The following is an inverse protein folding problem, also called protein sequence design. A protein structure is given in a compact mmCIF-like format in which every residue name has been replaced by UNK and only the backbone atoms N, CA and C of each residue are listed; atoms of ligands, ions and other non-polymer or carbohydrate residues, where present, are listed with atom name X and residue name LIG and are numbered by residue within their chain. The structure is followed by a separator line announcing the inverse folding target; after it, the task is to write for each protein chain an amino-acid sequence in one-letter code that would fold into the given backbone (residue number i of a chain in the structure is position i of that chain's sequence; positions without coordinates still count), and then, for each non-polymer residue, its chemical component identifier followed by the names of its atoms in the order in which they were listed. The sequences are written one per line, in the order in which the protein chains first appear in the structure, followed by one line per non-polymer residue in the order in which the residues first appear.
data_IF_399671881150
#
_entry.id   IF_399671881150
#
_cell.length_a   1.000
_cell.length_b   1.000
_cell.length_c   1.000
_cell.angle_alpha   90.00
_cell.angle_beta   90.00
_cell.angle_gamma   90.00
#
_symmetry.space_group_name_H-M   'P 1'
#
loop_
_entity.id
_entity.type
_entity.pdbx_description
1 polymer ?
#
# COMPACT_ATOMS: atom_id res chain seq x y z
N UNK A 1 1.41 -37.47 -19.38
CA UNK A 1 2.72 -36.69 -20.23
C UNK A 1 2.22 -35.38 -20.83
N UNK A 2 0.50 -35.52 -21.43
CA UNK A 2 -0.16 -34.47 -21.97
C UNK A 2 -0.69 -33.74 -21.34
N UNK A 3 -1.04 -34.39 -19.94
CA UNK A 3 -1.40 -33.45 -19.11
C UNK A 3 -0.53 -32.36 -17.98
N UNK A 4 0.44 -33.07 -18.07
CA UNK A 4 1.54 -32.47 -17.07
C UNK A 4 1.87 -30.89 -18.15
N UNK A 5 2.47 -31.26 -19.89
CA UNK A 5 2.32 -30.17 -20.45
C UNK A 5 1.51 -29.31 -20.60
N UNK A 6 -0.14 -29.64 -20.16
CA UNK A 6 -1.05 -28.85 -20.13
C UNK A 6 -1.33 -28.24 -19.46
N UNK A 7 -1.26 -28.63 -18.16
CA UNK A 7 -0.37 -27.56 -16.50
C UNK A 7 0.23 -26.81 -16.66
N UNK A 8 1.65 -27.55 -16.99
CA UNK A 8 2.63 -26.01 -17.18
C UNK A 8 2.24 -25.02 -18.45
N UNK A 9 1.40 -25.48 -19.65
CA UNK A 9 1.24 -24.38 -20.49
C UNK A 9 0.43 -23.64 -20.08
N UNK A 10 -0.51 -23.46 -19.19
CA UNK A 10 -1.78 -23.02 -18.66
C UNK A 10 -1.71 -22.13 -17.50
N UNK A 11 -0.44 -22.89 -16.88
CA UNK A 11 0.07 -22.48 -16.11
C UNK A 11 1.73 -20.83 -16.55
N UNK A 12 2.03 -21.33 -17.97
CA UNK A 12 3.35 -20.52 -18.09
C UNK A 12 1.95 -19.77 -19.18
N UNK A 13 0.83 -19.64 -19.69
CA UNK A 13 0.09 -18.44 -20.53
C UNK A 13 -0.29 -17.66 -19.13
N UNK A 14 -0.59 -18.03 -17.83
CA UNK A 14 -0.97 -17.48 -17.10
C UNK A 14 0.13 -16.69 -16.38
N UNK A 15 1.22 -17.49 -16.38
CA UNK A 15 2.53 -16.23 -16.34
C UNK A 15 2.86 -15.39 -17.49
N UNK A 16 2.63 -15.76 -18.25
CA UNK A 16 3.23 -14.89 -19.60
C UNK A 16 2.30 -13.66 -20.26
N UNK A 17 1.22 -13.81 -19.75
CA UNK A 17 0.08 -12.82 -20.26
C UNK A 17 -0.46 -12.01 -18.69
N UNK A 18 0.14 -12.12 -17.90
CA UNK A 18 -0.23 -11.35 -17.00
C UNK A 18 -1.39 -11.73 -15.78
N UNK A 19 -1.56 -13.03 -16.31
CA UNK A 19 -2.78 -13.55 -15.29
C UNK A 19 -2.80 -14.43 -14.22
N UNK A 20 -2.07 -13.67 -13.39
CA UNK A 20 -1.46 -14.21 -12.14
C UNK A 20 -1.88 -14.13 -10.99
N UNK A 21 -3.18 -14.82 -10.66
CA UNK A 21 -3.73 -14.53 -9.39
C UNK A 21 -3.12 -15.19 -8.55
N UNK A 22 -2.57 -14.65 -7.30
CA UNK A 22 -2.02 -15.38 -5.87
C UNK A 22 -3.11 -14.92 -4.76
N UNK A 23 -4.08 -15.95 -4.97
CA UNK A 23 -5.24 -16.15 -4.01
C UNK A 23 -6.38 -15.98 -3.93
N UNK A 24 -6.95 -14.54 -5.12
CA UNK A 24 -8.30 -14.51 -5.77
C UNK A 24 -8.83 -15.71 -6.54
N UNK A 25 -7.83 -16.06 -7.27
CA UNK A 25 -8.28 -17.40 -8.40
C UNK A 25 -7.51 -18.46 -7.79
N UNK A 26 -7.62 -20.03 -7.93
CA UNK A 26 -6.72 -20.84 -8.21
C UNK A 26 -7.49 -21.80 -9.15
N UNK A 27 -6.86 -22.26 -9.96
CA UNK A 27 -7.16 -23.35 -10.46
C UNK A 27 -6.46 -25.10 -10.37
N UNK A 28 -7.28 -25.69 -10.06
CA UNK A 28 -7.28 -26.75 -9.94
C UNK A 28 -7.51 -27.90 -10.93
N UNK A 29 -6.61 -28.47 -11.92
CA UNK A 29 -6.62 -29.40 -13.29
C UNK A 29 -6.53 -30.82 -12.93
N UNK A 30 -7.89 -31.65 -13.39
CA UNK A 30 -7.64 -33.16 -13.03
C UNK A 30 -8.31 -33.62 -14.19
N UNK A 31 -8.01 -34.84 -14.56
CA UNK A 31 -8.64 -36.00 -15.43
C UNK A 31 -9.98 -35.43 -16.18
N UNK A 32 -10.79 -35.04 -15.37
CA UNK A 32 -12.44 -34.36 -15.45
C UNK A 32 -12.47 -33.00 -15.91
N UNK A 33 -11.37 -32.40 -16.14
CA UNK A 33 -11.07 -30.84 -16.57
C UNK A 33 -10.84 -30.08 -15.24
N UNK A 34 -10.84 -28.95 -15.93
CA UNK A 34 -10.42 -27.68 -14.92
C UNK A 34 -11.32 -27.29 -14.13
N UNK A 35 -11.27 -27.48 -12.93
CA UNK A 35 -11.72 -26.27 -11.36
C UNK A 35 -11.47 -24.94 -11.19
N UNK A 36 -11.89 -23.83 -11.48
CA UNK A 36 -11.33 -22.73 -10.61
C UNK A 36 -12.62 -22.19 -9.64
N UNK A 37 -11.71 -22.12 -8.63
CA UNK A 37 -11.53 -21.28 -7.00
C UNK A 37 -11.77 -19.66 -7.06
N UNK A 38 -12.73 -18.96 -7.45
CA UNK A 38 -12.50 -17.84 -7.15
C UNK A 38 -12.96 -17.19 -5.85
N UNK A 39 -12.23 -16.17 -5.11
CA UNK A 39 -12.51 -15.77 -4.20
C UNK A 39 -12.88 -14.21 -4.00
N UNK A 40 -13.91 -14.14 -3.99
CA UNK A 40 -14.88 -12.80 -3.61
C UNK A 40 -14.22 -11.83 -2.99
N UNK A 41 -13.99 -10.69 -3.54
CA UNK A 41 -13.16 -9.31 -2.63
C UNK A 41 -14.57 -9.54 -1.33
N UNK A 42 -13.14 -9.21 -0.57
CA UNK A 42 -13.93 -8.95 1.04
C UNK A 42 -15.12 -7.46 1.50
N UNK A 43 -15.84 -7.74 2.33
CA UNK A 43 -16.66 -6.67 2.70
C UNK A 43 -15.73 -5.34 3.29
N UNK A 44 -16.00 -3.79 3.08
CA UNK A 44 -15.58 -2.99 3.83
C UNK A 44 -15.41 -3.47 5.30
N UNK A 45 -13.68 -2.88 5.73
CA UNK A 45 -13.86 -3.49 7.30
C UNK A 45 -14.00 -2.47 8.03
N UNK A 46 -15.17 -2.81 8.88
CA UNK A 46 -16.38 -1.89 9.99
C UNK A 46 -15.00 -1.54 10.86
N UNK A 47 -14.34 -1.98 10.96
CA UNK A 47 -13.01 -1.30 12.28
C UNK A 47 -12.72 -0.63 12.34
N UNK A 48 -12.42 0.58 10.56
CA UNK A 48 -11.73 1.57 10.09
C UNK A 48 -12.57 2.34 9.72
N UNK A 49 -13.96 2.40 9.58
CA UNK A 49 -15.06 3.30 9.69
C UNK A 49 -15.66 3.46 11.01
N UNK A 50 -15.30 3.61 11.85
CA UNK A 50 -16.00 4.14 13.30
C UNK A 50 -17.13 5.30 13.31
N UNK A 51 -18.87 4.96 13.12
CA UNK A 51 -19.68 5.94 13.57
C UNK A 51 -20.48 5.96 11.99
N UNK A 52 -20.05 4.72 11.02
CA UNK A 52 -21.20 4.28 10.39
C UNK A 52 -21.74 2.88 11.12
N UNK A 53 -23.18 2.54 10.82
CA UNK A 53 -23.62 1.19 11.00
C UNK A 53 -23.08 -0.15 10.38
N UNK A 54 -23.90 -1.10 10.44
CA UNK A 54 -23.21 -2.05 9.67
C UNK A 54 -24.19 -1.97 8.68
N UNK A 55 -25.69 -1.58 8.56
CA UNK A 55 -26.45 -1.28 7.95
C UNK A 55 -26.29 -0.08 7.09
N UNK A 56 -25.12 0.88 7.49
CA UNK A 56 -25.23 1.77 6.78
C UNK A 56 -23.55 1.26 5.18
N UNK A 57 -22.68 0.80 5.95
CA UNK A 57 -21.62 0.22 5.66
C UNK A 57 -22.13 -0.55 4.51
N UNK A 58 -23.33 -1.45 4.90
CA UNK A 58 -23.51 -2.56 3.82
C UNK A 58 -24.13 -2.20 2.13
N UNK A 59 -24.11 -0.97 2.25
CA UNK A 59 -24.83 -0.03 1.28
C UNK A 59 -23.41 -0.07 0.04
N UNK A 60 -22.72 0.18 0.68
CA UNK A 60 -20.94 0.20 -0.26
C UNK A 60 -20.17 -1.20 -0.20
N UNK A 61 -20.46 -2.35 0.47
CA UNK A 61 -19.79 -3.50 0.03
C UNK A 61 -20.19 -3.79 -1.28
N UNK A 62 -19.39 -4.52 -1.84
CA UNK A 62 -18.92 -5.06 -3.11
C UNK A 62 -20.73 -5.71 -3.43
N UNK A 63 -21.25 -5.59 -4.16
CA UNK A 63 -22.60 -6.30 -4.77
C UNK A 63 -22.29 -8.30 -4.87
N UNK A 64 -23.39 -8.85 -3.97
CA UNK A 64 -23.49 -9.76 -4.62
C UNK A 64 -23.57 -10.45 -6.03
N UNK A 65 -22.39 -11.07 -6.41
CA UNK A 65 -22.07 -11.09 -7.73
C UNK A 65 -22.75 -12.95 -7.66
N UNK A 66 -23.38 -12.63 -9.08
CA UNK A 66 -24.27 -13.82 -9.52
C UNK A 66 -23.56 -14.67 -10.54
N UNK A 67 -23.05 -15.60 -10.47
CA UNK A 67 -21.96 -15.69 -11.94
C UNK A 67 -22.88 -16.89 -13.13
N UNK A 68 -24.13 -16.73 -13.20
CA UNK A 68 -25.28 -17.60 -13.73
C UNK A 68 -25.23 -17.11 -15.50
N UNK A 69 -25.05 -15.37 -15.15
CA UNK A 69 -25.15 -14.61 -16.48
C UNK A 69 -23.72 -14.72 -17.18
N UNK A 70 -22.28 -15.25 -16.17
CA UNK A 70 -20.68 -14.91 -16.65
C UNK A 70 -20.57 -16.16 -17.40
N UNK A 71 -21.26 -17.36 -17.47
CA UNK A 71 -20.73 -18.76 -17.58
C UNK A 71 -21.06 -19.14 -18.92
N UNK A 72 -20.53 -19.68 -19.63
CA UNK A 72 -21.00 -20.61 -21.01
C UNK A 72 -21.57 -22.27 -20.21
N UNK A 73 -22.54 -22.66 -21.15
CA UNK A 73 -23.59 -24.17 -21.20
C UNK A 73 -21.88 -24.90 -20.64
N UNK A 74 -21.17 -24.81 -21.24
CA UNK A 74 -19.46 -25.85 -20.98
C UNK A 74 -19.07 -26.10 -19.26
N UNK A 75 -19.65 -24.66 -18.81
CA UNK A 75 -19.38 -24.46 -17.23
C UNK A 75 -20.71 -24.58 -16.46
N UNK A 76 -19.94 -25.25 -15.01
CA UNK A 76 -20.87 -25.86 -14.02
C UNK A 76 -20.39 -25.05 -13.11
N UNK A 77 -21.44 -24.24 -12.20
CA UNK A 77 -21.48 -24.10 -11.42
C UNK A 77 -21.34 -24.74 -10.12
N UNK A 78 -20.51 -25.27 -9.40
CA UNK A 78 -20.09 -26.06 -8.48
C UNK A 78 -20.43 -25.46 -6.91
N UNK A 79 -19.92 -24.66 -6.60
CA UNK A 79 -20.43 -23.64 -5.57
C UNK A 79 -20.49 -22.48 -5.70
N UNK A 80 -21.49 -21.36 -5.19
CA UNK A 80 -21.50 -20.10 -5.10
C UNK A 80 -21.93 -19.44 -3.92
N UNK A 81 -21.07 -18.70 -2.68
CA UNK A 81 -21.72 -18.52 -1.37
C UNK A 81 -20.98 -17.16 -1.49
N UNK A 82 -20.94 -16.23 -0.14
CA UNK A 82 -20.97 -15.02 -0.10
C UNK A 82 -19.18 -14.54 -0.41
N UNK A 83 -18.62 -15.83 0.03
CA UNK A 83 -16.91 -15.81 0.21
C UNK A 83 -16.17 -16.03 -0.92
N UNK A 84 -16.64 -17.05 -1.93
CA UNK A 84 -16.33 -17.50 -2.71
C UNK A 84 -17.31 -18.43 -4.35
N UNK A 85 -16.66 -18.63 -5.07
CA UNK A 85 -17.54 -19.35 -6.24
C UNK A 85 -16.36 -20.35 -6.84
N UNK A 86 -16.74 -21.43 -7.12
CA UNK A 86 -16.09 -22.83 -7.99
C UNK A 86 -17.19 -22.86 -9.05
N UNK A 87 -16.15 -22.82 -9.84
CA UNK A 87 -16.93 -23.11 -11.78
C UNK A 87 -15.79 -24.20 -12.16
N UNK A 88 -16.63 -25.26 -12.74
CA UNK A 88 -15.42 -26.90 -13.58
C UNK A 88 -16.22 -26.49 -14.93
N UNK A 89 -15.36 -27.23 -15.65
CA UNK A 89 -15.49 -27.22 -16.97
C UNK A 89 -16.25 -28.37 -17.22
N UNK A 90 -17.26 -28.32 -18.36
CA UNK A 90 -17.78 -29.91 -18.97
C UNK A 90 -17.17 -30.02 -20.11
N UNK A 91 -15.63 -30.53 -20.66
CA UNK A 91 -15.46 -30.91 -21.61
C UNK A 91 -13.75 -30.69 -21.81
N UNK A 92 -13.43 -29.79 -23.31
CA UNK A 92 -12.35 -29.56 -23.74
C UNK A 92 -11.38 -28.33 -22.97
N UNK A 93 -10.57 -29.01 -22.20
CA UNK A 93 -9.73 -28.22 -21.28
C UNK A 93 -9.31 -26.68 -22.11
N UNK A 94 -8.83 -26.66 -22.96
CA UNK A 94 -8.55 -25.06 -23.37
C UNK A 94 -8.91 -24.17 -23.49
N UNK A 95 -10.47 -24.32 -23.98
CA UNK A 95 -11.95 -23.50 -24.40
C UNK A 95 -12.19 -23.31 -23.30
N UNK A 96 -12.37 -24.29 -21.87
CA UNK A 96 -12.60 -23.74 -20.84
C UNK A 96 -11.74 -22.98 -19.83
N UNK A 97 -11.08 -23.11 -19.94
CA UNK A 97 -9.84 -21.95 -19.41
C UNK A 97 -10.05 -20.25 -19.84
N UNK A 98 -10.18 -20.22 -20.86
CA UNK A 98 -10.44 -19.18 -21.44
C UNK A 98 -12.40 -18.30 -20.96
N UNK A 99 -12.73 -19.16 -21.12
CA UNK A 99 -14.86 -19.05 -20.58
C UNK A 99 -14.72 -19.24 -19.23
N UNK A 100 -13.56 -19.27 -18.38
CA UNK A 100 -13.19 -19.31 -16.81
C UNK A 100 -12.44 -18.13 -16.36
N UNK A 101 -12.01 -17.59 -17.28
CA UNK A 101 -11.12 -16.33 -17.59
C UNK A 101 -11.77 -14.95 -17.71
N UNK A 102 -12.96 -15.25 -18.38
CA UNK A 102 -13.54 -13.99 -18.74
C UNK A 102 -14.73 -14.40 -18.09
N UNK A 103 -15.42 -14.94 -17.02
CA UNK A 103 -15.83 -15.05 -16.05
C UNK A 103 -14.98 -14.12 -14.85
N UNK A 104 -13.83 -14.31 -14.51
CA UNK A 104 -13.09 -13.36 -13.77
C UNK A 104 -12.99 -11.96 -13.91
N UNK A 105 -12.88 -11.47 -15.34
CA UNK A 105 -12.93 -10.29 -15.88
C UNK A 105 -14.12 -9.56 -16.12
N UNK A 106 -15.18 -10.15 -16.02
CA UNK A 106 -16.32 -9.87 -15.53
C UNK A 106 -16.66 -9.51 -14.47
N UNK A 107 -16.26 -9.98 -13.61
CA UNK A 107 -16.67 -9.59 -11.87
C UNK A 107 -15.75 -8.56 -11.51
N UNK A 108 -14.47 -8.64 -11.96
CA UNK A 108 -13.52 -7.61 -11.83
C UNK A 108 -14.25 -6.09 -12.50
N UNK A 109 -15.17 -6.12 -13.87
CA UNK A 109 -15.84 -4.96 -14.54
C UNK A 109 -17.16 -4.67 -13.90
N UNK A 110 -17.37 -5.90 -12.47
CA UNK A 110 -18.71 -5.41 -11.38
C UNK A 110 -18.15 -4.65 -10.63
N UNK A 111 -16.77 -5.25 -9.97
CA UNK A 111 -15.90 -4.37 -8.82
C UNK A 111 -15.77 -2.69 -9.21
N UNK A 112 -15.39 -3.06 -10.53
CA UNK A 112 -15.28 -1.05 -11.03
C UNK A 112 -16.10 -0.74 -10.81
N UNK A 113 -17.31 -0.80 -11.17
CA UNK A 113 -18.77 -0.34 -11.95
C UNK A 113 -19.85 0.34 -9.88
N UNK A 114 -18.80 -0.79 -8.90
CA UNK A 114 -18.83 -0.25 -7.56
C UNK A 114 -17.72 0.35 -6.92
N UNK A 115 -17.24 0.77 -7.50
CA UNK A 115 -15.62 0.56 -7.04
C UNK A 115 -15.80 1.67 -5.52
N UNK A 116 -15.27 1.03 -4.44
CA UNK A 116 -15.09 1.44 -3.39
C UNK A 116 -13.64 1.88 -3.10
N UNK A 117 -13.24 2.97 -1.85
CA UNK A 117 -11.51 2.90 -1.35
C UNK A 117 -11.95 3.53 -0.23
N UNK A 118 -10.55 2.84 0.65
CA UNK A 118 -10.30 3.52 2.07
C UNK A 118 -8.98 4.06 2.13
N UNK A 119 -8.67 5.62 1.88
CA UNK A 119 -7.64 6.06 2.57
C UNK A 119 -7.67 7.09 3.35
N UNK A 120 -6.30 7.32 3.82
CA UNK A 120 -6.40 7.93 5.41
C UNK A 120 -5.60 9.43 5.28
N UNK A 121 -6.29 10.24 5.81
CA UNK A 121 -5.47 11.62 5.95
C UNK A 121 -5.85 12.63 7.68
N UNK A 122 -4.50 13.15 8.49
CA UNK A 122 -4.74 12.99 9.23
C UNK A 122 -5.10 12.13 10.34
N UNK A 123 -4.74 10.95 10.13
CA UNK A 123 -5.28 9.80 10.88
C UNK A 123 -6.89 9.38 11.06
N UNK A 124 -7.78 9.82 10.22
CA UNK A 124 -9.14 9.91 9.74
C UNK A 124 -8.72 8.61 8.75
N UNK A 125 -10.15 7.62 8.77
CA UNK A 125 -10.52 6.73 7.51
C UNK A 125 -11.66 7.63 6.96
N UNK A 126 -11.49 7.68 5.61
CA UNK A 126 -12.12 8.52 4.39
C UNK A 126 -12.38 7.11 3.50
N UNK A 127 -13.80 6.79 3.52
CA UNK A 127 -14.43 5.97 2.55
C UNK A 127 -15.32 7.13 0.94
N UNK A 128 -14.52 6.49 -0.29
CA UNK A 128 -14.52 6.55 -1.19
C UNK A 128 -15.40 5.55 -1.73
N UNK A 129 -16.27 6.02 -2.70
CA UNK A 129 -17.09 4.92 -3.01
C UNK A 129 -17.57 5.93 -4.34
N UNK A 130 -17.99 4.57 -5.86
CA UNK A 130 -18.46 5.11 -6.95
C UNK A 130 -19.69 4.96 -6.76
N UNK A 131 -19.96 6.39 -7.70
CA UNK A 131 -21.94 6.64 -7.57
C UNK A 131 -22.50 7.05 -8.55
N UNK A 132 -23.00 6.55 -9.73
CA UNK A 132 -23.78 7.48 -10.73
C UNK A 132 -22.66 7.60 -11.63
N UNK A 133 -21.59 6.36 -11.95
CA UNK A 133 -20.29 6.62 -12.87
C UNK A 133 -19.00 7.92 -12.02
N UNK A 134 -19.54 8.46 -11.00
CA UNK A 134 -18.51 9.42 -10.13
C UNK A 134 -18.13 9.10 -8.80
N UNK A 135 -16.69 8.76 -8.88
CA UNK A 135 -15.85 8.80 -7.60
C UNK A 135 -16.04 9.46 -6.63
N UNK A 136 -16.48 9.32 -5.28
CA UNK A 136 -16.68 10.46 -4.41
C UNK A 136 -16.24 9.58 -2.97
N UNK A 137 -15.68 11.21 -2.00
CA UNK A 137 -15.52 10.71 -0.89
C UNK A 137 -17.21 11.13 -0.56
N UNK A 138 -17.54 10.17 0.49
CA UNK A 138 -18.81 9.66 1.34
C UNK A 138 -19.02 10.47 2.64
N UNK A 139 -17.64 9.54 3.20
CA UNK A 139 -17.89 9.45 4.80
C UNK A 139 -16.21 9.88 5.41
N UNK A 140 -15.85 10.24 6.34
CA UNK A 140 -15.09 10.51 6.98
C UNK A 140 -15.27 10.29 8.45
N UNK A 141 -14.01 9.26 9.09
CA UNK A 141 -13.92 9.43 10.75
C UNK A 141 -13.89 10.83 10.87
N UNK A 142 -13.88 10.18 12.64
CA UNK A 142 -13.11 11.75 13.10
C UNK A 142 -11.76 12.11 13.13
N UNK A 143 -11.26 13.40 12.85
CA UNK A 143 -9.62 13.19 12.91
C UNK A 143 -8.90 13.03 14.48
N UNK A 144 -7.84 12.13 15.07
CA UNK A 144 -7.64 11.71 15.73
C UNK A 144 -6.46 13.14 16.25
N UNK A 145 -6.07 13.87 15.05
CA UNK A 145 -4.93 14.60 15.14
C UNK A 145 -5.36 16.05 14.64
N UNK A 146 -4.71 17.05 15.40
CA UNK A 146 -5.00 18.30 14.82
C UNK A 146 -4.30 19.06 13.42
N UNK A 147 -3.16 18.00 13.41
CA UNK A 147 -1.94 18.81 12.88
C UNK A 147 -0.85 17.00 12.19
N UNK A 148 -0.32 17.49 11.14
CA UNK A 148 0.17 16.74 10.13
C UNK A 148 1.38 17.35 9.79
N UNK A 149 2.47 17.09 9.60
CA UNK A 149 3.96 18.00 8.93
C UNK A 149 3.82 18.15 7.68
N UNK A 150 3.42 16.55 7.01
CA UNK A 150 3.29 16.06 5.82
C UNK A 150 2.40 16.71 4.91
N UNK A 151 0.77 16.28 5.57
CA UNK A 151 0.14 16.42 5.23
C UNK A 151 -0.71 18.55 5.00
N UNK A 152 0.71 18.89 5.86
CA UNK A 152 0.41 20.59 5.80
C UNK A 152 1.23 21.54 4.80
N UNK A 153 2.41 20.61 4.87
CA UNK A 153 2.86 20.94 3.90
C UNK A 153 2.35 20.84 2.29
N UNK A 154 2.22 19.60 2.08
CA UNK A 154 1.45 18.99 0.67
C UNK A 154 -0.08 20.03 0.32
N UNK A 155 -0.92 20.46 1.45
CA UNK A 155 -2.09 21.14 1.36
C UNK A 155 -1.72 22.30 1.34
N UNK A 156 -0.39 23.11 1.45
CA UNK A 156 -0.57 24.21 1.15
C UNK A 156 -0.07 24.47 -0.21
N UNK A 157 0.96 23.40 -0.68
CA UNK A 157 1.34 23.53 -2.12
C UNK A 157 0.23 23.66 -3.21
N UNK A 158 -0.73 22.74 -3.04
CA UNK A 158 -1.93 21.87 -3.66
C UNK A 158 -3.06 21.86 -3.67
N UNK A 159 -3.63 22.45 -2.35
CA UNK A 159 -4.76 22.49 -2.28
C UNK A 159 -5.34 23.94 -1.98
N UNK A 160 -5.42 25.01 -2.14
CA UNK A 160 -5.96 26.07 -2.00
C UNK A 160 -6.87 26.75 -0.94
N UNK A 161 -7.75 27.50 -1.34
CA UNK A 161 -8.63 27.71 -0.17
C UNK A 161 -9.07 26.64 0.35
N UNK A 162 -9.53 25.15 -0.28
CA UNK A 162 -10.02 24.16 0.37
C UNK A 162 -9.39 23.91 1.73
N UNK A 163 -7.81 23.48 1.02
CA UNK A 163 -7.14 23.43 2.25
C UNK A 163 -7.22 23.91 3.19
N UNK A 164 -6.85 25.43 3.06
CA UNK A 164 -6.83 26.13 4.15
C UNK A 164 -8.03 25.97 5.13
N UNK A 165 -9.20 25.90 4.50
CA UNK A 165 -10.84 25.60 5.61
C UNK A 165 -10.16 24.48 6.47
N UNK A 166 -9.58 23.54 5.62
CA UNK A 166 -9.55 22.04 6.44
C UNK A 166 -8.67 22.15 7.72
N UNK A 167 -7.71 22.91 7.50
CA UNK A 167 -6.51 23.40 8.18
C UNK A 167 -7.35 24.43 9.54
N UNK A 168 -8.00 24.95 8.92
CA UNK A 168 -8.41 25.88 10.24
C UNK A 168 -9.26 25.21 10.64
N UNK A 169 -9.86 24.37 10.64
CA UNK A 169 -10.54 23.56 11.42
C UNK A 169 -10.51 22.29 12.21
N UNK A 170 -9.68 22.17 12.16
CA UNK A 170 -8.74 21.36 12.59
C UNK A 170 -7.82 21.52 13.30
N UNK A 171 -7.35 23.31 13.22
CA UNK A 171 -6.75 23.59 14.66
C UNK A 171 -7.81 23.92 15.44
N UNK A 172 -8.98 24.34 15.16
CA UNK A 172 -9.87 24.92 16.01
C UNK A 172 -10.71 23.72 16.77
N UNK A 173 -10.30 22.56 16.62
CA UNK A 173 -10.85 21.48 17.29
C UNK A 173 -12.13 21.28 17.07
N UNK A 174 -12.64 21.53 15.45
CA UNK A 174 -14.36 21.51 15.32
C UNK A 174 -14.67 20.22 14.22
N UNK A 175 -14.85 19.26 14.77
CA UNK A 175 -15.06 17.69 14.79
C UNK A 175 -15.72 17.74 13.45
N UNK A 176 -16.85 18.18 13.55
CA UNK A 176 -17.99 17.91 12.50
C UNK A 176 -17.63 18.90 11.15
N UNK A 177 -16.82 20.07 10.97
CA UNK A 177 -16.30 20.80 10.24
C UNK A 177 -14.90 20.09 9.43
N UNK A 178 -14.04 19.35 10.22
CA UNK A 178 -12.95 18.89 9.98
C UNK A 178 -13.50 17.81 9.02
N UNK A 179 -14.28 16.80 9.16
CA UNK A 179 -14.77 16.05 8.39
C UNK A 179 -15.63 16.05 7.42
N UNK A 180 -15.98 17.50 7.31
CA UNK A 180 -16.82 18.03 6.11
C UNK A 180 -15.70 18.54 5.27
N UNK A 181 -14.78 19.40 5.52
CA UNK A 181 -13.97 20.35 4.95
C UNK A 181 -12.96 19.09 4.46
N UNK A 182 -12.73 17.59 5.21
CA UNK A 182 -11.76 16.88 4.82
C UNK A 182 -12.37 15.91 3.22
N UNK A 183 -14.00 15.82 2.92
CA UNK A 183 -14.62 15.25 2.06
C UNK A 183 -14.65 16.31 1.17
N UNK A 184 -14.52 16.93 1.47
CA UNK A 184 -14.55 18.12 0.41
C UNK A 184 -13.10 18.34 -0.18
N UNK A 185 -12.42 18.34 0.46
CA UNK A 185 -10.50 18.82 -0.10
C UNK A 185 -10.54 16.63 -0.77
N UNK A 186 -11.29 15.85 -0.50
CA UNK A 186 -10.39 15.03 -1.30
C UNK A 186 -11.72 14.62 -2.53
N UNK A 187 -12.66 15.36 -2.42
CA UNK A 187 -13.19 15.13 -3.55
C UNK A 187 -12.78 16.36 -5.10
N UNK A 188 -12.44 17.55 -4.11
CA UNK A 188 -12.11 18.55 -4.97
C UNK A 188 -11.02 18.82 -5.02
N UNK A 189 -9.91 18.30 -4.43
CA UNK A 189 -8.44 18.24 -5.15
C UNK A 189 -7.47 16.88 -5.20
N UNK A 190 -8.36 15.70 -4.01
CA UNK A 190 -7.40 14.62 -4.37
C UNK A 190 -7.93 14.05 -6.09
N UNK A 191 -9.73 13.82 -6.18
CA UNK A 191 -10.45 13.04 -7.12
C UNK A 191 -10.43 13.75 -8.05
N UNK A 192 -10.23 14.97 -8.18
CA UNK A 192 -10.19 15.57 -9.44
C UNK A 192 -8.89 16.01 -10.43
N UNK A 193 -7.89 15.74 -8.81
CA UNK A 193 -6.46 15.74 -9.64
C UNK A 193 -6.07 14.61 -9.88
N UNK A 194 -6.80 13.87 -10.12
CA UNK A 194 -6.46 12.12 -10.82
C UNK A 194 -5.65 11.38 -9.44
N UNK A 195 -5.53 11.51 -8.36
CA UNK A 195 -5.61 10.32 -7.50
C UNK A 195 -6.16 8.57 -7.73
N UNK A 196 -7.43 9.00 -7.82
CA UNK A 196 -7.76 7.53 -8.36
C UNK A 196 -8.40 7.40 -9.76
N UNK A 197 -7.86 8.09 -10.89
CA UNK A 197 -7.55 7.75 -12.24
C UNK A 197 -7.09 6.24 -12.89
N UNK A 198 -8.10 6.12 -13.74
CA UNK A 198 -7.47 4.34 -14.05
C UNK A 198 -6.95 4.45 -14.93
N UNK A 199 -6.62 6.25 -15.98
CA UNK A 199 -5.98 6.23 -16.71
C UNK A 199 -4.24 7.27 -16.41
N UNK A 200 -3.83 6.68 -15.38
CA UNK A 200 -2.65 7.53 -15.09
C UNK A 200 -1.48 6.52 -15.44
N UNK A 201 0.12 7.50 -15.56
CA UNK A 201 0.85 6.73 -16.09
C UNK A 201 1.11 6.07 -14.32
N UNK A 202 2.33 4.51 -14.96
CA UNK A 202 2.71 3.72 -13.19
C UNK A 202 3.94 3.50 -13.68
N UNK A 203 4.87 4.27 -14.45
CA UNK A 203 5.98 4.71 -14.58
C UNK A 203 6.77 6.24 -14.58
N UNK A 204 6.48 6.60 -12.97
CA UNK A 204 6.66 8.04 -12.80
C UNK A 204 7.95 7.89 -12.02
N UNK A 205 8.55 8.81 -12.19
CA UNK A 205 9.83 9.02 -11.20
C UNK A 205 9.43 10.52 -10.26
N UNK A 206 8.37 10.78 -9.85
CA UNK A 206 8.50 11.99 -9.19
C UNK A 206 8.94 11.59 -7.93
N UNK A 207 9.39 12.42 -7.11
CA UNK A 207 9.85 12.59 -5.98
C UNK A 207 9.00 13.62 -4.90
N UNK A 208 8.53 13.22 -4.64
CA UNK A 208 7.38 14.43 -3.61
C UNK A 208 8.21 14.41 -2.20
N UNK A 209 8.70 13.99 -1.36
CA UNK A 209 9.48 13.96 0.04
C UNK A 209 10.77 13.68 0.14
N UNK A 210 11.58 14.20 0.74
CA UNK A 210 12.61 14.08 0.88
C UNK A 210 13.15 12.47 1.64
N UNK A 211 12.74 12.23 2.78
CA UNK A 211 12.58 10.10 3.01
C UNK A 211 11.40 9.86 2.89
N UNK A 212 11.00 9.88 2.13
CA UNK A 212 9.79 8.96 1.84
C UNK A 212 9.86 7.54 1.25
N UNK A 213 8.84 6.62 1.60
CA UNK A 213 9.08 4.99 1.57
C UNK A 213 9.23 4.57 0.28
N UNK A 214 8.63 4.80 -0.83
CA UNK A 214 8.68 5.12 -2.23
C UNK A 214 10.08 5.65 -2.86
N UNK A 215 10.70 6.46 -2.32
CA UNK A 215 11.91 7.47 -2.84
C UNK A 215 13.06 6.22 -2.43
N UNK A 216 12.88 5.81 -0.91
CA UNK A 216 14.00 4.81 -0.13
C UNK A 216 14.50 3.71 -1.03
N UNK A 217 12.97 3.01 -1.29
CA UNK A 217 12.75 1.50 -2.03
C UNK A 217 13.22 2.16 -3.78
N UNK A 218 12.92 3.04 -3.82
CA UNK A 218 13.44 3.36 -5.67
C UNK A 218 15.13 3.41 -5.72
N UNK A 219 15.67 4.40 -5.00
CA UNK A 219 16.96 4.55 -4.96
C UNK A 219 17.53 3.24 -4.03
N UNK A 220 17.82 2.50 -3.77
CA UNK A 220 18.01 1.33 -3.26
C UNK A 220 17.79 -0.18 -4.20
N UNK A 221 16.86 0.25 -4.88
CA UNK A 221 16.59 -0.73 -5.84
C UNK A 221 17.23 -0.52 -7.61
N UNK A 222 17.54 1.06 -7.36
CA UNK A 222 18.69 1.57 -8.50
C UNK A 222 20.09 1.29 -7.90
N UNK A 223 20.65 1.24 -6.56
CA UNK A 223 21.96 0.76 -5.97
C UNK A 223 22.19 -0.92 -6.06
N UNK A 224 20.83 -1.63 -6.52
CA UNK A 224 20.74 -2.99 -6.56
C UNK A 224 21.11 -3.57 -5.06
N UNK A 225 20.20 -3.27 -4.32
CA UNK A 225 20.19 -3.63 -2.52
C UNK A 225 18.71 -4.21 -2.55
N UNK A 226 18.18 -3.67 -3.71
CA UNK A 226 16.54 -4.74 -3.57
C UNK A 226 16.71 -5.20 -5.10
N UNK A 227 15.49 -6.49 -5.36
CA UNK A 227 15.07 -6.46 -6.29
C UNK A 227 13.94 -6.54 -6.37
N UNK A 228 12.71 -6.70 -5.61
CA UNK A 228 11.46 -6.22 -5.80
C UNK A 228 11.09 -5.56 -5.05
N UNK A 229 10.01 -4.80 -4.87
CA UNK A 229 9.24 -3.72 -4.00
C UNK A 229 7.44 -4.33 -3.69
N UNK A 230 7.35 -4.77 -2.78
CA UNK A 230 5.76 -5.36 -2.13
C UNK A 230 5.29 -3.86 -1.58
N UNK A 231 4.49 -3.37 -2.40
CA UNK A 231 4.36 -2.10 -2.04
C UNK A 231 2.39 -2.12 -2.57
N UNK A 232 1.47 -0.57 -1.94
CA UNK A 232 -0.18 -0.87 -2.18
C UNK A 232 -0.10 0.38 -3.32
N UNK A 233 -1.27 0.04 -4.19
CA UNK A 233 -1.48 0.68 -4.85
C UNK A 233 -2.88 1.05 -5.32
N UNK A 234 -3.89 2.11 -5.41
CA UNK A 234 -5.11 2.06 -5.69
C UNK A 234 -5.83 1.60 -6.79
N UNK A 235 -6.37 0.90 -7.11
CA UNK A 235 -7.36 0.30 -8.02
C UNK A 235 -6.37 -1.10 -8.14
N UNK A 236 -5.53 -1.15 -7.60
CA UNK A 236 -4.60 -2.40 -8.17
C UNK A 236 -4.19 -3.54 -6.89
N UNK A 237 -4.59 -2.80 -5.31
CA UNK A 237 -4.57 -3.46 -4.70
C UNK A 237 -2.99 -3.54 -4.20
N UNK A 238 -2.71 -5.08 -3.39
CA UNK A 238 -1.11 -4.91 -2.97
C UNK A 238 -0.45 -5.55 -5.13
N UNK A 239 0.96 -4.92 -5.23
CA UNK A 239 1.52 -4.76 -6.20
C UNK A 239 2.86 -5.34 -6.08
N UNK A 240 3.43 -5.80 -6.85
CA UNK A 240 4.91 -5.93 -6.75
C UNK A 240 5.71 -5.56 -8.12
N UNK A 241 6.43 -4.46 -7.83
CA UNK A 241 7.45 -3.63 -8.50
C UNK A 241 8.15 -4.22 -8.67
N UNK A 242 9.47 -4.15 -10.04
CA UNK A 242 11.39 -4.42 -9.97
C UNK A 242 11.91 -3.42 -10.82
N UNK A 243 11.64 -2.11 -10.56
CA UNK A 243 12.46 -1.09 -11.12
C UNK A 243 11.79 0.10 -10.33
N UNK A 244 12.94 0.90 -10.41
CA UNK A 244 13.02 2.38 -9.70
C UNK A 244 11.41 3.25 -10.27
N UNK A 245 11.31 3.29 -11.67
CA UNK A 245 10.35 4.11 -11.96
C UNK A 245 9.11 2.98 -11.43
N UNK A 246 9.16 2.28 -11.74
CA UNK A 246 7.58 1.74 -11.34
C UNK A 246 7.23 2.19 -9.56
N UNK A 247 7.89 1.48 -8.68
CA UNK A 247 8.06 1.57 -7.73
C UNK A 247 7.35 3.23 -7.22
N UNK A 248 8.07 3.92 -8.09
CA UNK A 248 7.80 5.28 -7.60
C UNK A 248 6.07 5.77 -8.33
N UNK A 249 5.81 5.10 -9.61
CA UNK A 249 4.87 5.70 -10.17
C UNK A 249 3.58 4.92 -9.47
N UNK A 250 3.76 3.45 -9.13
CA UNK A 250 2.72 2.96 -8.38
C UNK A 250 1.80 3.56 -7.75
N UNK A 251 2.24 4.75 -6.83
CA UNK A 251 2.20 5.31 -5.20
C UNK A 251 1.69 6.29 -5.59
N UNK A 252 2.63 6.93 -6.16
CA UNK A 252 2.41 8.84 -6.91
C UNK A 252 2.33 9.63 -5.28
N UNK A 253 1.03 10.04 -4.98
CA UNK A 253 0.74 11.32 -4.18
C UNK A 253 0.24 10.54 -3.23
N UNK A 254 0.15 9.24 -2.79
CA UNK A 254 -1.06 8.32 -1.83
C UNK A 254 -0.32 8.57 -0.61
N UNK A 255 -0.86 8.85 0.67
CA UNK A 255 -0.79 9.06 1.68
C UNK A 255 -0.89 7.67 2.33
N UNK A 256 -2.24 7.18 2.29
CA UNK A 256 -2.47 5.75 2.73
C UNK A 256 -3.66 5.35 1.90
N UNK A 257 -3.40 3.77 1.67
CA UNK A 257 -4.65 3.00 1.25
C UNK A 257 -5.47 1.79 2.44
N UNK A 258 -6.03 1.84 2.51
CA UNK A 258 -6.50 0.13 3.50
C UNK A 258 -7.77 -0.93 2.85
N UNK A 259 -8.40 -0.02 1.96
CA UNK A 259 -9.05 -0.73 0.50
C UNK A 259 -9.35 -0.10 -0.69
N UNK A 260 -9.06 -1.41 -1.20
CA UNK A 260 -9.48 -0.44 -2.60
C UNK A 260 -10.31 -1.93 -3.85
N UNK A 261 -10.76 -1.88 -4.46
CA UNK A 261 -11.72 -2.30 -5.68
C UNK A 261 -10.52 -2.12 -6.91
N UNK A 262 -10.45 -3.21 -7.83
CA UNK A 262 -9.55 -3.12 -8.95
C UNK A 262 -10.32 -2.37 -10.25
N UNK A 263 -9.18 -1.44 -10.98
CA UNK A 263 -9.85 -1.05 -12.22
C UNK A 263 -9.17 -2.32 -13.49
N UNK A 264 -10.21 -2.77 -14.52
CA UNK A 264 -9.53 -3.54 -15.52
C UNK A 264 -8.54 -2.71 -16.42
N UNK A 265 -8.93 -1.57 -16.39
CA UNK A 265 -8.35 -0.53 -17.25
C UNK A 265 -6.32 -0.39 -17.37
N UNK A 266 -6.37 -0.12 -15.45
CA UNK A 266 -5.59 -0.13 -14.57
C UNK A 266 -4.72 -1.32 -14.60
N UNK A 267 -5.17 -2.49 -14.34
CA UNK A 267 -4.71 -3.79 -14.38
C UNK A 267 -4.08 -4.19 -15.76
N UNK A 268 -4.66 -3.83 -16.82
CA UNK A 268 -4.41 -4.14 -18.24
C UNK A 268 -2.67 -3.01 -18.31
N UNK A 269 -2.93 -2.32 -17.93
CA UNK A 269 -1.81 -1.54 -17.88
C UNK A 269 -0.40 -1.85 -16.81
N UNK A 270 -0.98 -2.23 -15.45
CA UNK A 270 0.03 -2.22 -14.98
C UNK A 270 0.70 -3.58 -15.56
N UNK A 271 0.31 -4.34 -16.29
CA UNK A 271 1.18 -5.74 -17.14
C UNK A 271 2.19 -5.26 -17.68
N UNK A 272 1.40 -4.49 -18.56
CA UNK A 272 2.40 -3.70 -19.96
C UNK A 272 3.43 -3.26 -19.19
N UNK A 273 3.39 -2.16 -18.02
CA UNK A 273 4.40 -1.60 -17.57
C UNK A 273 5.19 -2.68 -16.65
N UNK A 274 4.93 -3.16 -16.74
CA UNK A 274 5.55 -5.32 -15.67
C UNK A 274 5.38 -4.64 -14.36
N UNK A 275 4.70 -4.07 -13.84
CA UNK A 275 3.74 -4.04 -12.18
C UNK A 275 2.83 -5.36 -12.45
N UNK A 276 3.22 -6.06 -10.97
CA UNK A 276 2.29 -7.22 -10.87
C UNK A 276 1.59 -7.36 -10.09
N UNK A 277 0.09 -6.84 -10.16
CA UNK A 277 -1.05 -6.85 -9.27
C UNK A 277 -1.05 -8.61 -8.15
N UNK A 278 -0.99 -8.46 -7.16
CA UNK A 278 -1.00 -9.95 -6.57
C UNK A 278 -2.26 -10.57 -6.71
N UNK A 279 -3.53 -9.49 -6.72
CA UNK A 279 -4.79 -9.56 -6.52
C UNK A 279 -5.48 -9.31 -8.01
N UNK A 280 -5.08 -8.89 -8.91
CA UNK A 280 -6.18 -8.89 -9.94
C UNK A 280 -7.22 -8.38 -10.30
N UNK A 281 -8.11 -9.75 -9.62
CA UNK A 281 -9.54 -9.25 -10.42
C UNK A 281 -10.58 -8.82 -8.71
N UNK A 282 -9.58 -8.84 -7.56
CA UNK A 282 -10.34 -8.35 -6.56
C UNK A 282 -9.64 -7.09 -5.73
N UNK A 283 -8.33 -6.32 -6.11
CA UNK A 283 -7.69 -5.19 -5.64
C UNK A 283 -7.23 -5.59 -4.16
N UNK A 284 -7.13 -6.86 -3.62
CA UNK A 284 -7.44 -6.98 -1.84
C UNK A 284 -5.95 -6.27 -1.63
N UNK A 285 -5.88 -5.79 -0.79
CA UNK A 285 -4.34 -5.47 0.36
C UNK A 285 -4.21 -6.54 0.89
N UNK A 286 -2.83 -7.57 0.58
CA UNK A 286 -2.18 -8.70 2.06
C UNK A 286 -0.86 -8.18 1.48
N UNK A 287 -0.07 -8.03 2.56
CA UNK A 287 1.31 -7.83 2.19
C UNK A 287 1.81 -8.77 2.26
N UNK A 288 1.37 -9.77 3.49
CA UNK A 288 1.95 -11.50 3.21
C UNK A 288 2.09 -12.50 2.11
N UNK A 289 0.75 -12.33 1.43
CA UNK A 289 0.58 -12.72 0.50
C UNK A 289 1.53 -12.58 -0.68
N UNK A 290 1.75 -10.92 -0.75
CA UNK A 290 2.54 -10.64 -1.86
C UNK A 290 4.38 -10.91 -1.87
N UNK A 291 4.75 -10.58 -0.43
CA UNK A 291 6.23 -11.47 0.11
C UNK A 291 5.94 -12.46 -0.24
N UNK A 292 5.01 -13.34 -0.20
CA UNK A 292 5.13 -14.95 -1.12
C UNK A 292 5.14 -14.90 -2.05
N UNK A 293 4.50 -14.73 -3.00
CA UNK A 293 4.27 -14.31 -4.35
C UNK A 293 5.64 -13.74 -5.14
N UNK A 294 6.29 -12.49 -4.26
CA UNK A 294 7.78 -12.55 -4.92
C UNK A 294 8.18 -13.04 -4.21
N UNK A 295 8.67 -14.17 -3.57
CA UNK A 295 9.84 -15.12 -3.12
C UNK A 295 9.09 -16.35 -4.34
N UNK A 296 7.72 -17.06 -4.35
CA UNK A 296 7.65 -17.53 -5.25
C UNK A 296 8.20 -17.24 -7.01
N UNK A 297 7.86 -15.75 -7.33
CA UNK A 297 8.65 -15.59 -8.66
C UNK A 297 10.01 -15.75 -8.51
N UNK A 298 11.25 -15.56 -7.54
CA UNK A 298 12.16 -16.13 -7.13
C UNK A 298 13.11 -15.18 -7.22
N UNK A 299 12.49 -13.40 -6.62
CA UNK A 299 13.18 -12.48 -5.90
C UNK A 299 13.77 -12.71 -4.57
N UNK A 300 14.67 -12.24 -4.17
CA UNK A 300 15.56 -12.59 -2.89
C UNK A 300 15.93 -11.21 -2.28
N UNK A 301 15.83 -10.20 -2.49
CA UNK A 301 16.00 -9.47 -1.65
C UNK A 301 15.00 -7.85 -1.76
N UNK A 302 13.93 -8.50 -1.45
CA UNK A 302 12.28 -8.11 -1.35
C UNK A 302 12.59 -7.02 0.47
N UNK A 303 11.81 -5.79 -0.70
CA UNK A 303 11.42 -4.56 0.03
C UNK A 303 9.69 -4.99 0.02
N UNK A 304 9.05 -4.68 1.63
CA UNK A 304 7.52 -4.65 1.63
C UNK A 304 7.31 -3.60 2.77
N UNK A 305 6.10 -2.51 2.49
CA UNK A 305 5.69 -1.56 3.37
C UNK A 305 4.50 -2.05 3.61
N UNK A 306 4.13 -1.93 5.40
CA UNK A 306 3.06 -2.11 6.05
C UNK A 306 2.44 -1.01 6.60
N UNK A 307 1.31 -1.10 6.91
CA UNK A 307 0.65 0.50 7.35
C UNK A 307 -0.45 0.22 8.33
N UNK A 308 -0.56 1.26 9.35
CA UNK A 308 -1.34 1.35 10.45
C UNK A 308 -1.41 0.14 11.50
N UNK A 309 -2.67 -0.27 11.96
CA UNK A 309 -2.32 -1.64 12.67
C UNK A 309 -1.96 -3.08 11.65
N UNK A 310 -1.88 -3.00 10.30
CA UNK A 310 -1.79 -4.41 9.56
C UNK A 310 -0.35 -4.37 9.68
N UNK A 311 0.66 -3.29 10.27
CA UNK A 311 2.27 -3.71 10.69
C UNK A 311 2.25 -4.87 11.91
N UNK A 312 1.66 -4.86 12.74
CA UNK A 312 0.95 -6.63 13.50
C UNK A 312 2.16 -7.62 12.62
N UNK A 313 1.22 -7.54 11.31
CA UNK A 313 2.04 -8.91 10.13
C UNK A 313 3.57 -8.81 9.78
N UNK A 314 4.37 -7.74 10.28
CA UNK A 314 5.54 -7.47 10.24
C UNK A 314 6.32 -8.87 10.57
N UNK A 315 5.81 -9.39 11.51
CA UNK A 315 6.21 -11.01 12.84
C UNK A 315 6.50 -11.82 11.49
N UNK A 316 5.05 -12.06 11.16
CA UNK A 316 4.43 -13.07 9.98
C UNK A 316 5.29 -12.94 8.69
N UNK A 317 5.55 -11.84 8.42
CA UNK A 317 6.35 -12.14 7.00
C UNK A 317 8.20 -12.24 7.39
N UNK A 318 8.76 -11.66 8.69
CA UNK A 318 10.01 -11.93 9.27
C UNK A 318 9.77 -13.86 9.14
N UNK A 319 9.47 -14.03 9.57
CA UNK A 319 8.89 -15.73 9.30
C UNK A 319 8.86 -16.28 7.68
N UNK A 320 8.74 -15.34 7.18
CA UNK A 320 9.04 -15.74 5.34
C UNK A 320 10.39 -15.87 4.85
N UNK A 321 11.50 -15.17 5.75
CA UNK A 321 12.74 -15.13 5.45
C UNK A 321 13.65 -16.79 5.37
N UNK A 322 14.08 -17.45 4.30
CA UNK A 322 14.42 -18.61 4.25
C UNK A 322 15.68 -18.18 3.13
N UNK A 323 16.57 -19.53 3.57
CA UNK A 323 17.53 -19.53 2.30
C UNK A 323 18.06 -17.83 2.17
N UNK A 324 18.22 -17.70 1.00
CA UNK A 324 19.20 -16.80 0.60
C UNK A 324 17.99 -15.24 0.54
N UNK A 325 16.37 -15.47 0.90
CA UNK A 325 15.61 -14.35 0.95
C UNK A 325 15.56 -13.57 1.72
N UNK A 326 15.86 -12.62 1.71
CA UNK A 326 15.77 -11.35 2.31
C UNK A 326 15.03 -10.26 2.55
N UNK A 327 14.14 -9.99 3.12
CA UNK A 327 13.34 -8.87 3.15
C UNK A 327 13.29 -7.83 4.28
N UNK A 328 13.34 -6.97 3.29
CA UNK A 328 13.28 -5.83 3.89
C UNK A 328 11.94 -4.91 4.33
N UNK A 329 11.86 -4.72 5.43
CA UNK A 329 10.53 -4.30 6.20
C UNK A 329 10.49 -2.94 6.57
N UNK A 330 9.69 -2.23 6.22
CA UNK A 330 8.85 -0.61 6.27
C UNK A 330 7.87 -0.70 6.84
N UNK A 331 8.06 0.10 8.05
CA UNK A 331 6.73 0.17 8.89
C UNK A 331 6.04 1.93 8.73
N UNK A 332 4.60 1.84 8.32
CA UNK A 332 4.41 3.47 7.61
C UNK A 332 2.99 3.70 8.58
N UNK A 333 2.54 4.61 8.33
CA UNK A 333 1.38 5.27 8.50
C UNK A 333 1.32 4.64 10.33
N UNK A 334 1.85 4.81 11.01
CA UNK A 334 1.77 4.90 12.42
C UNK A 334 1.04 5.71 13.32
N UNK A 335 0.01 6.17 12.81
CA UNK A 335 -0.91 7.47 13.89
C UNK A 335 -1.94 6.12 14.12
N UNK A 336 -2.08 6.23 15.70
CA UNK A 336 -3.06 5.84 15.61
C UNK A 336 -2.95 3.66 15.92
N UNK A 337 -1.85 3.18 15.95
CA UNK A 337 -1.11 1.91 16.21
C UNK A 337 -1.87 1.31 17.52
N UNK A 338 -1.74 0.26 17.93
CA UNK A 338 -1.81 -0.07 19.19
C UNK A 338 -0.40 -0.68 19.75
N UNK A 339 -0.14 -0.69 21.55
CA UNK A 339 1.13 -1.07 21.81
C UNK A 339 1.89 -2.04 20.88
N UNK A 340 0.57 -3.45 20.78
CA UNK A 340 1.05 -4.48 20.51
C UNK A 340 1.90 -4.41 19.09
N UNK A 341 0.98 -3.61 18.01
CA UNK A 341 1.63 -2.91 17.16
C UNK A 341 2.86 -2.96 16.69
N UNK A 342 3.11 -1.42 17.48
CA UNK A 342 4.29 -0.77 17.98
C UNK A 342 5.32 -1.84 18.65
N UNK A 343 5.07 -2.55 19.54
CA UNK A 343 6.04 -3.21 19.98
C UNK A 343 6.97 -4.69 18.77
N UNK A 344 5.77 -5.12 17.89
CA UNK A 344 6.24 -6.05 16.93
C UNK A 344 6.54 -4.79 15.98
N UNK A 345 6.42 -3.76 15.42
CA UNK A 345 7.17 -2.96 14.48
C UNK A 345 8.64 -2.79 15.40
N UNK A 346 8.75 -2.57 16.25
CA UNK A 346 10.60 -2.28 16.63
C UNK A 346 11.04 -3.59 16.97
N UNK A 347 10.79 -4.68 16.95
CA UNK A 347 11.28 -5.78 16.89
C UNK A 347 11.63 -6.87 15.51
N UNK A 348 10.76 -6.25 14.48
CA UNK A 348 10.90 -6.56 13.55
C UNK A 348 10.61 -5.59 12.09
N UNK A 349 10.45 -4.45 12.06
CA UNK A 349 10.97 -3.45 11.36
C UNK A 349 12.31 -3.18 10.61
N UNK A 350 12.57 -2.90 9.95
CA UNK A 350 14.51 -2.18 9.56
C UNK A 350 14.13 -1.05 9.06
N UNK A 351 12.93 0.12 9.06
CA UNK A 351 12.78 1.60 9.16
C UNK A 351 11.37 2.06 9.30
N UNK A 352 11.07 2.77 10.36
CA UNK A 352 9.88 2.86 10.77
C UNK A 352 10.11 4.22 10.47
N UNK A 353 8.33 4.78 9.91
CA UNK A 353 8.11 5.97 9.76
C UNK A 353 7.55 6.21 10.89
N UNK A 354 7.62 7.57 11.53
CA UNK A 354 7.09 8.00 13.16
C UNK A 354 5.41 8.47 12.60
N UNK A 355 5.27 8.88 11.93
CA UNK A 355 4.01 9.90 11.63
C UNK A 355 3.49 10.90 13.11
N UNK A 356 2.61 10.86 13.70
CA UNK A 356 2.08 11.01 14.60
C UNK A 356 2.04 10.42 15.50
N UNK A 357 2.37 9.09 15.57
CA UNK A 357 2.64 7.82 16.49
C UNK A 357 3.45 8.34 18.05
N UNK A 358 2.64 8.59 19.00
CA UNK A 358 3.09 8.43 20.26
C UNK A 358 3.64 6.92 20.49
N UNK A 359 3.30 6.01 20.17
CA UNK A 359 3.68 4.93 20.46
C UNK A 359 5.03 4.22 19.81
N UNK A 360 5.30 4.93 18.58
CA UNK A 360 6.53 4.74 17.72
C UNK A 360 7.74 5.70 18.81
N UNK A 361 7.48 6.70 18.77
CA UNK A 361 8.50 7.56 19.59
C UNK A 361 8.64 7.41 21.19
N UNK A 362 7.66 6.63 21.84
CA UNK A 362 8.27 5.97 23.12
C UNK A 362 9.29 4.47 22.88
N UNK A 363 8.16 3.56 21.92
CA UNK A 363 9.23 2.48 21.77
C UNK A 363 10.04 2.26 20.99
N UNK A 364 9.47 2.76 19.86
CA UNK A 364 10.50 2.42 18.94
C UNK A 364 12.01 3.71 18.68
N UNK A 365 11.90 4.66 19.20
CA UNK A 365 13.22 5.60 18.84
C UNK A 365 14.23 5.71 19.69
N UNK A 366 14.01 5.06 21.07
CA UNK A 366 15.07 4.63 21.84
C UNK A 366 15.89 3.54 20.87
N UNK A 367 15.23 2.69 20.36
CA UNK A 367 16.06 1.77 20.04
C UNK A 367 16.42 1.77 18.69
N UNK A 368 16.63 2.87 17.80
CA UNK A 368 17.17 2.91 16.45
C UNK A 368 18.31 3.61 16.77
N UNK A 369 19.07 3.14 15.60
CA UNK A 369 20.30 3.62 15.36
C UNK A 369 20.71 4.50 14.26
N UNK A 370 19.77 5.29 14.29
CA UNK A 370 19.77 6.56 13.15
C UNK A 370 18.55 7.01 13.18
N UNK A 371 18.23 8.30 12.85
CA UNK A 371 16.96 8.41 11.94
C UNK A 371 17.48 9.50 11.35
N UNK A 372 16.66 9.74 9.99
CA UNK A 372 16.47 10.64 9.03
C UNK A 372 14.97 11.31 9.30
N UNK A 373 15.57 13.04 8.81
CA UNK A 373 14.27 13.83 8.61
C UNK A 373 14.10 14.25 10.49
N UNK A 374 13.54 15.34 10.54
CA UNK A 374 13.06 15.74 11.59
C UNK A 374 11.39 16.30 11.49
N UNK A 375 10.77 16.74 11.01
CA UNK A 375 9.28 17.05 10.61
C UNK A 375 8.47 15.68 10.27
N UNK A 376 8.78 14.69 9.80
CA UNK A 376 8.44 13.64 9.79
C UNK A 376 9.88 12.38 9.95
N UNK A 377 9.68 11.79 11.40
CA UNK A 377 10.92 11.33 11.64
C UNK A 377 11.10 9.48 11.00
N UNK A 378 12.23 9.22 10.68
CA UNK A 378 12.66 8.14 9.78
C UNK A 378 13.38 7.70 10.45
N UNK A 379 13.20 6.45 11.86
CA UNK A 379 13.45 5.63 12.59
C UNK A 379 14.46 4.63 11.59
N UNK A 380 16.14 4.29 11.46
CA UNK A 380 16.51 3.17 10.95
C UNK A 380 16.50 2.21 12.49
N UNK A 381 16.08 0.60 12.62
CA UNK A 381 16.13 -0.06 13.52
C UNK A 381 17.25 -1.05 13.12
N UNK A 382 17.83 -1.13 12.03
CA UNK A 382 18.91 -2.19 11.79
C UNK A 382 19.68 -1.92 10.58
N UNK A 383 20.80 -2.67 10.85
CA UNK A 383 22.20 -2.39 9.54
C UNK A 383 21.64 -2.51 8.56
N UNK A 384 21.01 -3.08 8.11
CA UNK A 384 20.07 -3.12 6.29
C UNK A 384 19.08 -2.66 6.22
N UNK A 385 18.47 -1.70 7.25
CA UNK A 385 17.56 -0.61 6.90
C UNK A 385 18.48 0.64 6.76
N UNK A 386 19.54 0.71 7.15
CA UNK A 386 20.55 1.87 7.18
C UNK A 386 21.13 1.55 5.92
N UNK A 387 21.93 0.56 5.56
CA UNK A 387 21.97 0.32 3.83
C UNK A 387 21.18 0.67 2.97
N UNK A 388 19.78 0.50 2.85
CA UNK A 388 18.88 1.41 2.31
C UNK A 388 18.43 2.80 2.33
N UNK A 389 18.53 3.62 3.53
CA UNK A 389 18.66 4.65 3.65
C UNK A 389 20.02 5.44 2.69
N UNK A 390 21.31 4.81 2.99
CA UNK A 390 22.16 5.34 2.47
C UNK A 390 22.26 5.67 0.94
N UNK A 391 21.38 5.32 -0.18
CA UNK A 391 21.37 5.45 -1.38
C UNK A 391 20.36 7.40 -1.83
N UNK A 392 19.52 7.13 -0.90
CA UNK A 392 19.11 8.04 -0.69
C UNK A 392 19.68 9.44 0.05
N UNK A 393 20.04 8.90 1.38
CA UNK A 393 21.03 10.15 1.58
C UNK A 393 22.15 10.62 0.27
N UNK A 394 23.00 10.10 -0.29
CA UNK A 394 23.43 10.14 -1.25
C UNK A 394 23.07 10.94 -2.29
N UNK A 395 21.77 10.77 -2.58
CA UNK A 395 20.98 11.30 -3.68
C UNK A 395 20.92 12.66 -3.84
N UNK A 396 20.01 12.96 -2.46
CA UNK A 396 20.16 14.43 -1.51
C UNK A 396 21.35 15.12 -1.45
N UNK A 397 22.41 14.99 -0.90
CA UNK A 397 23.61 15.18 -0.54
C UNK A 397 25.06 14.00 -0.82
N UNK A 398 25.48 14.42 -1.87
CA UNK A 398 26.28 13.20 -2.34
C UNK A 398 27.71 13.56 -1.62
N UNK A 399 28.27 14.97 -0.77
CA UNK A 399 28.97 15.15 -0.37
C UNK A 399 29.04 14.62 1.07
N UNK A 400 27.96 14.34 1.78
CA UNK A 400 28.07 14.05 3.28
C UNK A 400 29.01 11.93 3.51
N UNK A 401 29.84 12.65 3.81
CA UNK A 401 30.82 10.68 4.27
C UNK A 401 29.63 10.03 4.94
N UNK A 402 29.30 9.23 4.40
CA UNK A 402 28.29 8.35 5.41
C UNK A 402 28.73 7.33 5.81
N UNK A 403 30.11 6.75 5.69
CA UNK A 403 31.11 5.94 6.32
C UNK A 403 31.71 6.49 7.27
N UNK A 404 31.44 7.83 7.68
CA UNK A 404 32.35 8.43 8.90
C UNK A 404 30.82 8.24 10.08
N UNK A 405 30.22 7.85 9.80
CA UNK A 405 28.45 8.32 10.53
C UNK A 405 28.85 6.88 11.81
N UNK A 406 28.84 7.14 12.64
CA UNK A 406 28.65 6.70 13.70
C UNK A 406 27.39 5.76 14.08
N UNK A 407 27.17 4.98 13.70
CA UNK A 407 25.70 4.63 14.42
C UNK A 407 25.29 3.99 15.65
N UNK A 408 24.65 4.99 16.51
CA UNK A 408 24.53 4.72 17.53
C UNK A 408 22.64 4.72 18.57
N UNK A 409 22.45 4.13 19.29
CA UNK A 409 21.07 4.26 20.06
C UNK A 409 20.79 5.11 21.19
N UNK A 410 19.63 5.38 21.42
CA UNK A 410 19.59 6.26 22.81
C UNK A 410 19.98 8.02 22.31
N UNK A 411 20.32 8.97 23.47
CA UNK A 411 20.80 10.18 23.07
C UNK A 411 21.89 10.50 22.30
N UNK A 412 22.83 9.25 21.40
CA UNK A 412 24.00 9.26 21.00
C UNK A 412 23.45 8.92 19.47
N UNK A 413 22.15 8.45 19.37
CA UNK A 413 22.04 8.43 18.17
C UNK A 413 21.87 9.76 17.08
N UNK A 414 22.31 9.34 15.62
CA UNK A 414 22.53 10.37 14.45
C UNK A 414 21.22 10.38 14.25
N UNK A 415 20.72 12.20 14.04
CA UNK A 415 19.80 12.42 13.12
C UNK A 415 20.37 13.07 12.30
N UNK A 416 20.00 13.12 10.58
CA UNK A 416 20.02 13.51 9.80
C UNK A 416 19.29 14.07 9.29
N UNK A 417 19.10 15.55 8.52
CA UNK A 417 18.26 16.35 8.58
C UNK A 417 18.54 17.76 7.45
N UNK A 418 17.59 17.96 6.26
CA UNK A 418 17.87 18.85 5.73
C UNK A 418 17.60 19.92 6.43
N UNK A 419 18.79 21.05 6.35
CA UNK A 419 19.05 22.25 6.16
C UNK A 419 19.56 23.13 4.70
N UNK A 420 18.87 24.05 5.06
CA UNK A 420 19.18 24.85 3.13
C UNK A 420 19.06 23.80 2.27
N UNK A 421 20.18 23.86 1.58
CA UNK A 421 20.69 22.92 0.33
C UNK A 421 21.44 21.74 0.70
N UNK A 422 20.97 21.25 2.01
CA UNK A 422 22.29 19.99 2.06
C UNK A 422 22.15 19.30 3.34
N UNK A 423 22.63 18.01 4.08
CA UNK A 423 22.15 17.42 4.92
C UNK A 423 22.83 17.94 6.45
N UNK A 424 22.56 18.46 7.08
CA UNK A 424 23.31 18.20 8.26
C UNK A 424 23.11 16.94 9.35
N UNK A 425 23.99 16.71 10.36
CA UNK A 425 24.02 15.99 10.97
C UNK A 425 23.77 16.51 13.11
N UNK A 426 23.23 15.72 13.51
CA UNK A 426 23.09 15.95 15.06
C UNK A 426 23.01 14.53 16.10
N UNK A 427 23.39 15.19 17.24
CA UNK A 427 23.02 14.05 17.81
C UNK A 427 21.36 14.02 18.64
N UNK A 428 20.45 12.81 19.21
CA UNK A 428 19.41 12.66 19.54
C UNK A 428 19.08 13.64 20.58
N UNK A 429 20.16 13.59 21.46
CA UNK A 429 20.13 14.80 22.60
C UNK A 429 20.19 16.51 22.26
N UNK A 430 20.41 16.24 21.47
CA UNK A 430 20.63 17.88 20.77
C UNK A 430 19.38 18.32 20.35
N UNK A 431 18.52 17.16 19.99
CA UNK A 431 17.10 17.79 19.45
C UNK A 431 16.65 18.35 20.56
N UNK A 432 15.83 19.74 20.59
CA UNK A 432 15.26 20.29 21.51
C UNK A 432 13.29 19.69 21.53
N UNK A 433 13.26 18.82 22.60
CA UNK A 433 12.38 18.31 22.80
C UNK A 433 11.01 19.21 22.97
N UNK A 434 11.05 20.43 22.35
CA UNK A 434 9.84 20.87 21.98
C UNK A 434 9.68 21.09 20.04
N UNK A 435 11.28 20.35 19.12
CA UNK A 435 10.68 20.32 18.06
C UNK A 435 10.40 18.66 18.06
N UNK A 436 10.24 17.89 18.70
CA UNK A 436 9.60 16.31 18.48
C UNK A 436 7.92 16.40 18.55
N UNK A 437 7.23 17.35 19.18
CA UNK A 437 6.15 17.65 19.21
C UNK A 437 5.63 18.79 18.87
N UNK A 438 6.18 19.55 17.74
CA UNK A 438 6.10 21.09 17.63
C UNK A 438 4.94 20.87 16.01
N UNK A 439 4.33 21.47 16.05
CA UNK A 439 3.37 21.53 15.04
C UNK A 439 3.96 22.76 14.33
N UNK A 440 4.81 23.27 14.37
CA UNK A 440 6.21 24.23 13.42
C UNK A 440 7.02 24.16 13.84
N UNK A 441 8.03 23.37 13.44
CA UNK A 441 9.21 23.13 13.80
C UNK A 441 9.83 23.73 13.16
N UNK A 442 10.65 24.96 14.07
CA UNK A 442 11.49 26.08 13.76
C UNK A 442 12.96 24.93 13.47
N UNK A 443 13.23 24.65 12.27
CA UNK A 443 14.33 24.48 11.57
C UNK A 443 15.43 25.43 12.25
#
# INVERSE_FOLDING_TARGET
MVIMNLREEIAKDLISEGKYSNGDVTFEVDENGVRMIFYKKENLPTNLLTGLSEDELSRFNPSEINVNGFISDDIEIVNDDKRLFSLKSKGNIEKCVDDLLKCCYKVQTVYDKEASHITRMFGSYILISKKDDELKAIYSTPPPIKYCPLMFNLLKEIGGNVAEKLLMSLKDGRQEDSQKNMIDLINNVVIKGGGFDDNRPLNSCERNVAFGASEIMSDAMERGKIDAAVIVSNNLGTVITTSPVTTQGVVKRMSGLFYTTPSPELVEEAFKEGVIPVFPFTGKIDQVEGVKQAIKMGYKNISVSVAANDNKYLKQISELEQGDVKIHKFGLCATGINNETAEIMGENADIVWSCASKLVREIIAPKAMAQVGIKIPVYILTKNGWKLVKPRINQIDECLNLDKINLNTGDDMPIIYNKNDGLEMMKFEELDKSCIDCPRPCI
#
